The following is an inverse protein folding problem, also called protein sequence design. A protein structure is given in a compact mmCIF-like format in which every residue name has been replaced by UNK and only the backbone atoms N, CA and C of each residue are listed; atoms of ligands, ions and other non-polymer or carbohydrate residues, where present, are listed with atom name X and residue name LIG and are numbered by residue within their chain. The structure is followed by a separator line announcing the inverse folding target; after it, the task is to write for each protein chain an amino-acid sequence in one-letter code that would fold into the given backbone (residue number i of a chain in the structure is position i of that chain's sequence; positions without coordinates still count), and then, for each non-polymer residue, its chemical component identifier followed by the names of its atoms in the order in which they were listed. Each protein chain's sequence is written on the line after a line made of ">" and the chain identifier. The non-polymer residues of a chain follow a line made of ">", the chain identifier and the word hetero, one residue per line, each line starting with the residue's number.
data_IF_796125857601
#
_entry.id   IF_796125857601
#
_cell.length_a   1.000
_cell.length_b   1.000
_cell.length_c   1.000
_cell.angle_alpha   90.00
_cell.angle_beta   90.00
_cell.angle_gamma   90.00
#
_symmetry.space_group_name_H-M   'P 1'
#
loop_
_entity.id
_entity.type
_entity.pdbx_description
1 polymer ?
#
# COMPACT_ATOMS: atom_id res chain seq x y z
N UNK A 1 -10.83 34.52 -10.17
CA UNK A 1 -11.74 33.60 -9.52
C UNK A 1 -10.78 32.51 -8.86
N UNK A 2 -10.94 32.23 -7.90
CA UNK A 2 -9.96 31.20 -7.28
C UNK A 2 -10.54 30.02 -7.88
N UNK A 3 -10.09 28.61 -8.59
CA UNK A 3 -10.81 27.33 -8.91
C UNK A 3 -12.01 27.01 -7.86
N UNK A 4 -12.90 26.72 -8.43
CA UNK A 4 -13.96 26.22 -7.70
C UNK A 4 -12.80 24.75 -7.63
N UNK A 5 -12.75 24.13 -6.02
CA UNK A 5 -13.05 23.01 -5.25
C UNK A 5 -13.85 22.26 -5.90
N UNK A 6 -13.42 20.98 -6.61
CA UNK A 6 -14.58 19.72 -6.63
C UNK A 6 -14.84 19.59 -5.97
N UNK A 7 -16.24 19.10 -5.32
CA UNK A 7 -17.21 18.26 -4.39
C UNK A 7 -16.23 16.83 -4.65
N UNK A 8 -15.97 16.22 -3.51
CA UNK A 8 -15.46 14.99 -3.14
C UNK A 8 -17.03 14.15 -2.90
N UNK A 9 -17.10 13.01 -4.25
CA UNK A 9 -18.45 12.62 -4.13
C UNK A 9 -17.82 11.00 -3.36
N UNK A 10 -16.77 10.70 -3.14
CA UNK A 10 -16.08 9.24 -2.47
C UNK A 10 -14.77 9.41 -2.43
N UNK A 11 -14.66 8.70 -1.90
CA UNK A 11 -12.86 8.29 -1.43
C UNK A 11 -13.20 6.74 -1.46
N UNK A 12 -11.76 6.03 -2.10
CA UNK A 12 -11.94 4.71 -2.41
C UNK A 12 -10.18 4.27 -2.16
N UNK A 13 -10.22 3.56 -1.41
CA UNK A 13 -8.45 2.62 -1.09
C UNK A 13 -8.26 1.41 -1.47
N UNK A 14 -7.79 1.28 -2.50
CA UNK A 14 -7.45 -0.20 -2.86
C UNK A 14 -6.11 -0.44 -2.88
N UNK A 15 -5.57 -1.48 -2.76
CA UNK A 15 -3.94 -2.00 -2.98
C UNK A 15 -3.85 -3.15 -4.21
N UNK A 16 -3.24 -2.33 -4.97
CA UNK A 16 -2.71 -3.08 -6.82
C UNK A 16 -1.73 -3.85 -6.55
N UNK A 17 -1.11 -4.51 -7.96
CA UNK A 17 -0.25 -4.48 -7.79
C UNK A 17 0.32 -4.00 -9.20
N UNK A 18 1.64 -3.27 -8.77
CA UNK A 18 2.36 -2.34 -9.21
C UNK A 18 2.65 -2.30 -10.95
N UNK A 19 1.93 -1.60 -11.74
CA UNK A 19 1.95 -1.96 -13.39
C UNK A 19 1.37 -2.95 -13.58
N UNK A 20 0.30 -3.61 -13.55
CA UNK A 20 -0.53 -4.43 -13.02
C UNK A 20 -2.21 -4.43 -13.18
N UNK A 21 -2.38 -3.47 -13.14
CA UNK A 21 -3.91 -2.86 -12.59
C UNK A 21 -4.59 -3.05 -14.05
N UNK A 22 -5.59 -3.95 -13.71
CA UNK A 22 -6.75 -4.43 -14.67
C UNK A 22 -7.99 -3.64 -14.54
N UNK A 23 -9.09 -3.82 -15.12
CA UNK A 23 -10.49 -3.69 -14.97
C UNK A 23 -11.13 -4.38 -14.26
N UNK A 24 -10.49 -6.09 -13.80
CA UNK A 24 -10.74 -7.03 -12.95
C UNK A 24 -11.25 -6.65 -11.80
N UNK A 25 -11.79 -7.31 -10.91
CA UNK A 25 -12.21 -6.88 -9.46
C UNK A 25 -10.77 -7.05 -9.15
N UNK A 26 -10.54 -6.41 -7.66
CA UNK A 26 -10.98 -5.25 -7.25
C UNK A 26 -11.11 -4.35 -8.03
N UNK A 27 -10.72 -3.50 -8.82
CA UNK A 27 -10.67 -2.39 -8.99
C UNK A 27 -12.11 -2.37 -10.18
N UNK A 28 -12.67 -2.90 -10.71
CA UNK A 28 -13.77 -2.41 -11.17
C UNK A 28 -14.85 -3.00 -10.50
N UNK A 29 -14.65 -3.48 -9.25
CA UNK A 29 -15.84 -3.69 -7.99
C UNK A 29 -15.66 -2.26 -7.56
N UNK A 30 -14.51 -1.66 -7.10
CA UNK A 30 -14.77 -0.81 -6.13
C UNK A 30 -14.70 0.59 -7.19
N UNK A 31 -14.47 1.03 -8.20
CA UNK A 31 -14.79 2.16 -8.98
C UNK A 31 -15.76 2.22 -9.85
N UNK A 32 -16.63 0.32 -9.83
CA UNK A 32 -18.02 1.04 -10.74
C UNK A 32 -19.14 1.56 -10.51
N UNK A 33 -19.25 1.32 -9.37
CA UNK A 33 -20.46 1.86 -8.51
C UNK A 33 -20.47 3.68 -8.71
N UNK A 34 -19.05 4.18 -9.13
CA UNK A 34 -19.32 5.43 -8.74
C UNK A 34 -19.04 6.30 -10.25
N UNK A 35 -19.32 5.47 -11.30
CA UNK A 35 -19.11 5.93 -12.80
C UNK A 35 -17.92 6.60 -13.32
N UNK A 36 -16.55 6.07 -12.53
CA UNK A 36 -15.59 6.44 -13.24
C UNK A 36 -14.85 5.58 -13.98
N UNK A 37 -14.53 6.34 -15.35
CA UNK A 37 -13.73 5.47 -16.07
C UNK A 37 -12.48 4.99 -15.86
N UNK A 38 -12.60 3.58 -15.60
CA UNK A 38 -11.56 2.15 -15.05
C UNK A 38 -10.44 2.17 -16.21
N UNK A 39 -10.71 2.50 -17.35
CA UNK A 39 -9.54 2.22 -17.86
C UNK A 39 -8.82 3.54 -17.84
N UNK A 40 -8.88 4.51 -17.60
CA UNK A 40 -7.94 5.31 -17.90
C UNK A 40 -7.55 5.61 -16.21
N UNK A 41 -7.82 4.94 -15.63
CA UNK A 41 -7.40 4.68 -13.79
C UNK A 41 -6.45 4.26 -14.21
N UNK A 42 -6.67 2.26 -14.68
CA UNK A 42 -5.57 1.51 -14.79
C UNK A 42 -4.50 1.94 -15.67
N UNK A 43 -4.84 2.79 -17.16
CA UNK A 43 -3.28 3.18 -17.48
C UNK A 43 -3.00 4.34 -16.79
N UNK A 44 -3.30 5.46 -16.10
CA UNK A 44 -2.52 6.09 -15.26
C UNK A 44 -1.55 6.01 -14.03
N UNK A 45 -2.19 4.38 -13.49
CA UNK A 45 -2.34 4.03 -12.10
C UNK A 45 -0.67 3.34 -12.73
N UNK A 46 -1.27 2.55 -13.83
CA UNK A 46 0.48 1.47 -14.24
C UNK A 46 1.60 2.33 -14.52
N UNK A 47 1.11 3.67 -15.42
CA UNK A 47 2.23 4.36 -16.05
C UNK A 47 2.71 4.93 -14.91
N UNK A 48 2.13 5.37 -13.45
CA UNK A 48 2.85 5.85 -12.16
C UNK A 48 3.79 5.11 -11.50
N UNK A 49 3.50 3.70 -11.46
CA UNK A 49 3.99 2.19 -10.82
C UNK A 49 4.87 1.50 -11.52
N UNK A 50 4.94 1.77 -12.49
CA UNK A 50 5.80 0.85 -14.18
C UNK A 50 7.53 0.49 -12.91
N UNK A 51 7.84 1.97 -12.39
CA UNK A 51 9.09 1.73 -11.65
C UNK A 51 9.34 0.50 -10.83
N UNK A 52 8.00 0.65 -9.87
CA UNK A 52 7.82 -0.93 -8.75
C UNK A 52 6.77 -1.46 -9.41
N UNK A 53 7.45 -2.13 -10.36
CA UNK A 53 6.79 -3.17 -10.68
C UNK A 53 7.01 -4.81 -9.94
N UNK A 54 5.94 -5.57 -9.05
CA UNK A 54 6.53 -6.64 -8.65
C UNK A 54 6.51 -6.59 -7.43
N UNK A 55 5.37 -4.95 -7.04
CA UNK A 55 4.91 -4.76 -5.32
C UNK A 55 3.47 -4.39 -5.54
N UNK A 56 3.36 -4.92 -4.42
CA UNK A 56 1.72 -4.27 -4.06
C UNK A 56 2.03 -2.79 -3.51
N UNK A 57 0.90 -1.84 -4.57
CA UNK A 57 0.80 -0.15 -4.27
C UNK A 57 0.18 0.03 -3.81
N UNK A 58 -0.45 0.56 -2.30
CA UNK A 58 -1.91 1.04 -2.27
C UNK A 58 -1.85 2.62 -2.61
N UNK A 59 -3.37 2.53 -3.19
CA UNK A 59 -3.78 3.36 -3.93
C UNK A 59 -4.90 4.29 -3.10
N UNK A 60 -5.12 5.94 -3.14
CA UNK A 60 -5.80 6.05 -2.38
C UNK A 60 -6.61 7.01 -3.45
N UNK A 61 -7.71 6.82 -4.31
CA UNK A 61 -8.20 7.51 -5.64
C UNK A 61 -9.59 8.31 -4.84
N UNK A 62 -9.33 9.30 -5.10
CA UNK A 62 -10.81 10.93 -4.49
C UNK A 62 -11.74 10.99 -5.93
N UNK A 63 -12.87 10.47 -5.63
CA UNK A 63 -13.71 10.65 -6.92
C UNK A 63 -14.53 11.59 -6.84
N UNK A 64 -14.54 12.72 -7.58
CA UNK A 64 -15.69 14.12 -7.67
C UNK A 64 -16.97 13.83 -8.33
N UNK A 65 -17.85 14.55 -7.66
CA UNK A 65 -19.46 14.66 -8.49
C UNK A 65 -19.26 14.72 -9.95
N UNK A 66 -18.16 15.49 -10.55
CA UNK A 66 -18.17 15.30 -12.33
C UNK A 66 -17.81 14.27 -12.52
N UNK A 67 -17.90 12.92 -12.09
CA UNK A 67 -16.85 11.76 -12.57
C UNK A 67 -15.62 11.72 -12.77
N UNK A 68 -14.71 12.86 -12.01
CA UNK A 68 -13.22 12.76 -12.64
C UNK A 68 -12.93 12.15 -11.16
N UNK A 69 -11.67 11.95 -11.20
CA UNK A 69 -10.96 11.25 -10.31
C UNK A 69 -9.57 11.56 -10.58
N UNK A 70 -9.05 11.96 -8.74
CA UNK A 70 -7.35 12.05 -9.18
C UNK A 70 -7.16 10.81 -7.81
N UNK A 71 -5.37 10.16 -8.06
CA UNK A 71 -5.33 9.55 -7.21
C UNK A 71 -3.83 9.73 -6.20
N UNK A 72 -3.29 8.98 -5.77
CA UNK A 72 -2.31 9.47 -5.01
C UNK A 72 -1.55 7.91 -4.43
N UNK A 73 -0.74 7.72 -5.23
CA UNK A 73 0.15 6.40 -4.68
C UNK A 73 0.87 6.05 -3.45
N UNK A 74 0.77 5.24 -2.79
CA UNK A 74 1.56 5.10 -1.23
C UNK A 74 2.78 4.24 -1.63
N UNK A 75 3.54 4.30 -0.54
CA UNK A 75 4.69 3.19 -0.25
C UNK A 75 3.98 1.64 -0.18
N UNK A 76 4.72 0.95 -0.55
CA UNK A 76 4.29 -0.68 -0.51
C UNK A 76 3.52 -0.87 1.18
N UNK A 77 3.01 -1.94 1.59
CA UNK A 77 2.56 -2.16 2.83
C UNK A 77 3.49 -2.66 3.68
N UNK A 78 3.87 -2.44 4.82
CA UNK A 78 4.58 -3.00 5.92
C UNK A 78 4.49 -4.63 5.60
N UNK A 79 3.22 -4.69 5.82
CA UNK A 79 3.34 -6.41 5.88
C UNK A 79 4.12 -6.90 4.83
N UNK A 80 3.39 -6.86 3.44
CA UNK A 80 4.58 -7.42 2.01
C UNK A 80 5.65 -7.05 2.02
N UNK A 81 6.15 -5.67 2.10
CA UNK A 81 7.69 -5.23 2.55
C UNK A 81 8.60 -6.43 4.11
N UNK A 82 7.77 -7.24 4.70
CA UNK A 82 8.27 -7.68 6.23
C UNK A 82 8.12 -8.93 5.49
N UNK A 83 7.31 -9.50 4.90
CA UNK A 83 7.04 -11.56 3.99
C UNK A 83 8.27 -11.60 3.11
N UNK A 84 8.37 -10.36 1.86
CA UNK A 84 9.51 -10.05 1.00
C UNK A 84 10.75 -10.41 1.96
N UNK A 85 11.16 -9.70 2.59
CA UNK A 85 12.56 -9.74 3.34
C UNK A 85 12.59 -10.92 4.47
N UNK A 86 11.60 -11.53 5.06
CA UNK A 86 11.82 -12.47 6.05
C UNK A 86 11.28 -14.31 5.00
N UNK A 87 11.31 -14.09 3.36
CA UNK A 87 11.38 -14.77 2.57
C UNK A 87 9.91 -16.22 2.79
N UNK A 88 8.80 -15.57 3.01
CA UNK A 88 7.59 -16.19 3.90
C UNK A 88 6.07 -15.74 2.91
N UNK A 89 5.27 -16.58 2.47
CA UNK A 89 4.58 -16.17 1.37
C UNK A 89 2.95 -16.00 2.18
N UNK A 90 3.52 -15.94 3.43
CA UNK A 90 2.03 -15.50 4.52
C UNK A 90 2.44 -15.77 5.79
N UNK A 91 2.08 -14.53 6.76
CA UNK A 91 2.12 -13.70 7.94
C UNK A 91 1.33 -15.67 8.65
N UNK A 92 1.55 -15.94 9.84
CA UNK A 92 1.00 -16.34 10.86
C UNK A 92 -0.46 -16.41 11.11
N UNK A 93 -1.61 -17.30 11.13
CA UNK A 93 -2.87 -17.14 11.82
C UNK A 93 -2.50 -17.08 13.72
N UNK A 94 -1.41 -17.75 14.03
CA UNK A 94 -1.42 -17.43 15.90
C UNK A 94 0.09 -17.17 15.38
N UNK A 95 0.26 -15.71 15.55
CA UNK A 95 1.37 -15.22 15.65
C UNK A 95 2.20 -15.15 17.29
N UNK A 96 1.22 -15.62 17.71
CA UNK A 96 2.22 -15.56 19.82
C UNK A 96 2.59 -17.06 19.97
N UNK A 97 2.01 -17.83 19.05
CA UNK A 97 2.35 -19.52 19.53
C UNK A 97 3.16 -19.98 18.24
N UNK A 98 3.27 -19.48 16.89
CA UNK A 98 3.64 -19.80 15.84
C UNK A 98 4.60 -18.85 15.19
N UNK A 99 5.25 -18.98 14.95
CA UNK A 99 6.68 -17.93 14.16
C UNK A 99 6.75 -18.63 12.91
N UNK A 100 6.79 -17.67 12.10
CA UNK A 100 6.85 -18.09 10.55
C UNK A 100 8.31 -17.87 9.76
N UNK A 101 8.84 -16.85 10.55
CA UNK A 101 10.00 -16.60 9.97
C UNK A 101 11.28 -15.50 10.91
N UNK A 102 12.18 -14.61 10.34
CA UNK A 102 12.77 -13.70 10.90
C UNK A 102 13.03 -12.70 10.17
N UNK A 103 13.30 -11.65 10.63
CA UNK A 103 13.85 -10.37 10.17
C UNK A 103 15.14 -9.91 11.09
N UNK A 104 16.14 -9.34 9.77
CA UNK A 104 17.55 -8.80 10.77
C UNK A 104 17.07 -7.35 11.44
N UNK A 105 17.83 -6.85 11.71
CA UNK A 105 17.42 -5.43 12.48
C UNK A 105 18.05 -4.54 11.02
N UNK A 106 19.07 -5.23 10.07
CA UNK A 106 18.73 -3.90 9.06
C UNK A 106 17.93 -4.30 8.14
N UNK A 107 17.43 -4.97 7.65
CA UNK A 107 16.39 -5.30 6.88
C UNK A 107 14.88 -4.28 7.61
N UNK A 108 14.64 -4.57 9.20
CA UNK A 108 14.08 -3.51 9.86
C UNK A 108 14.35 -2.32 9.80
N UNK A 109 15.47 -1.74 9.08
CA UNK A 109 15.75 -0.71 8.84
C UNK A 109 15.25 -0.26 7.86
N UNK A 110 15.92 -0.92 6.64
CA UNK A 110 15.47 -0.53 4.80
C UNK A 110 14.22 -0.75 5.29
N UNK A 111 13.19 -1.42 5.71
CA UNK A 111 11.50 -1.21 6.00
C UNK A 111 11.25 -0.17 6.47
N UNK A 112 11.83 0.25 7.34
CA UNK A 112 11.47 1.15 8.30
C UNK A 112 11.40 2.75 7.39
N UNK A 113 12.87 3.03 6.08
CA UNK A 113 13.12 3.99 5.40
C UNK A 113 12.23 4.13 4.88
N UNK A 114 12.10 3.25 3.79
CA UNK A 114 10.72 2.63 2.64
C UNK A 114 9.61 3.40 2.78
N UNK A 115 9.73 3.11 4.24
CA UNK A 115 7.48 3.44 4.43
C UNK A 115 7.66 4.70 5.55
N UNK A 116 8.94 5.32 5.82
CA UNK A 116 9.18 6.77 6.43
C UNK A 116 8.06 7.67 5.61
N UNK A 117 8.24 7.90 4.78
CA UNK A 117 7.24 8.91 4.52
C UNK A 117 5.51 8.75 4.45
N UNK A 118 4.94 8.01 4.79
CA UNK A 118 3.65 7.17 5.45
C UNK A 118 3.48 7.05 6.20
N UNK A 119 4.44 7.45 7.31
CA UNK A 119 4.43 7.14 8.87
C UNK A 119 4.79 8.38 9.48
N UNK A 120 3.61 8.86 10.62
CA UNK A 120 3.95 9.62 11.75
C UNK A 120 5.08 9.57 12.53
N UNK A 121 6.36 8.92 12.64
CA UNK A 121 7.47 8.55 13.35
C UNK A 121 8.38 9.83 12.93
N UNK A 122 8.99 10.36 13.69
CA UNK A 122 10.07 11.49 13.96
C UNK A 122 11.13 11.47 13.51
N UNK A 123 11.40 9.92 14.17
CA UNK A 123 12.97 9.56 13.48
C UNK A 123 12.96 7.97 12.98
N UNK A 124 13.91 7.53 12.74
CA UNK A 124 14.38 6.38 11.86
C UNK A 124 13.94 5.26 13.56
N UNK A 125 14.55 5.29 14.03
CA UNK A 125 14.21 4.37 15.38
C UNK A 125 13.01 4.61 15.51
N UNK A 126 11.94 5.58 15.40
CA UNK A 126 10.88 4.91 15.83
C UNK A 126 9.98 4.41 15.07
N UNK A 127 10.45 4.71 13.49
CA UNK A 127 10.01 3.79 12.41
C UNK A 127 10.14 2.66 13.05
N UNK A 128 11.29 2.40 12.88
CA UNK A 128 11.68 0.87 13.09
C UNK A 128 10.98 -0.30 14.39
N UNK A 129 10.36 0.61 15.66
CA UNK A 129 9.48 0.04 16.34
C UNK A 129 8.21 -0.04 15.74
N UNK A 130 7.71 0.80 15.14
CA UNK A 130 6.30 0.11 14.23
C UNK A 130 6.77 -0.92 13.44
N UNK A 131 7.54 -1.23 12.61
CA UNK A 131 8.06 -1.92 11.79
C UNK A 131 8.07 -3.78 12.39
N UNK A 132 9.15 -3.47 13.73
CA UNK A 132 8.80 -4.39 14.49
C UNK A 132 7.52 -5.37 15.05
N UNK A 133 6.56 -4.11 15.59
CA UNK A 133 5.14 -4.46 16.28
C UNK A 133 4.31 -5.08 15.00
N UNK A 134 4.56 -4.29 13.81
CA UNK A 134 3.56 -5.26 12.77
C UNK A 134 4.64 -6.52 12.36
N UNK A 135 5.91 -6.82 12.18
CA UNK A 135 6.44 -8.02 12.58
C UNK A 135 5.82 -9.00 13.36
N UNK A 136 6.17 -8.47 14.68
CA UNK A 136 5.41 -9.53 15.56
C UNK A 136 4.04 -9.80 15.56
N UNK A 137 3.14 -8.95 15.19
CA UNK A 137 1.89 -9.46 14.44
C UNK A 137 1.71 -10.40 13.58
N UNK A 138 2.24 -10.39 12.66
CA UNK A 138 2.70 -11.62 11.71
C UNK A 138 3.45 -12.87 11.71
N UNK A 139 3.54 -13.00 13.33
CA UNK A 139 4.51 -14.08 13.49
C UNK A 139 6.39 -13.89 12.96
N UNK A 140 6.64 -13.25 12.88
CA UNK A 140 7.85 -12.79 12.20
C UNK A 140 8.81 -12.10 13.42
N UNK A 141 9.59 -12.85 13.82
CA UNK A 141 10.99 -12.22 14.81
C UNK A 141 12.12 -11.37 13.98
N UNK A 142 12.47 -10.37 15.07
CA UNK A 142 13.58 -9.36 14.80
C UNK A 142 14.54 -9.66 15.54
N UNK A 143 15.54 -9.98 15.09
CA UNK A 143 17.18 -10.20 15.18
C UNK A 143 18.49 -9.01 15.45
#
# INVERSE_FOLDING_TARGET
>A
MPPKRKKVAALVKIALNAGAATPAPPVGTALGPHGVNIMEFCKAYNAATESMRGTIIPVEITIYEDRTFSFITKTPPAAELIKKAAGVPKGSGVPHREKVGKISRDQVRDIATTKLPDLNANDLDAAMKIVEGTARSMGVTTE
#
